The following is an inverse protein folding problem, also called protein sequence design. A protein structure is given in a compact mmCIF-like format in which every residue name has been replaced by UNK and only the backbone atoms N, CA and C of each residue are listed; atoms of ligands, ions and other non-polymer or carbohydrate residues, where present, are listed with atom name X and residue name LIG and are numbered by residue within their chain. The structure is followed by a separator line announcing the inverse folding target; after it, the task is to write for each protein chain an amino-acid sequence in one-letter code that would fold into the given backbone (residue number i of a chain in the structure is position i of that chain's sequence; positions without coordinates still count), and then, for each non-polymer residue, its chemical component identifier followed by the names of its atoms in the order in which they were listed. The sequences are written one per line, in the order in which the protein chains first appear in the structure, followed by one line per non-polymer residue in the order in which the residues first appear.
data_IF_111058838232
#
_entry.id   IF_111058838232
#
_cell.length_a   1.000
_cell.length_b   1.000
_cell.length_c   1.000
_cell.angle_alpha   90.00
_cell.angle_beta   90.00
_cell.angle_gamma   90.00
#
_symmetry.space_group_name_H-M   'P 1'
#
loop_
_entity.id
_entity.type
_entity.pdbx_description
1 polymer ?
#
# COMPACT_ATOMS: atom_id res chain seq x y z
N UNK A 1 6.10 28.11 -86.58
CA UNK A 1 6.16 28.36 -84.80
C UNK A 1 5.14 27.63 -84.29
N UNK A 2 5.22 26.53 -83.54
CA UNK A 2 4.57 25.71 -82.79
C UNK A 2 5.09 26.21 -81.38
N UNK A 3 3.99 26.43 -80.43
CA UNK A 3 4.32 27.19 -79.21
C UNK A 3 3.81 26.00 -78.24
N UNK A 4 4.95 25.74 -77.26
CA UNK A 4 5.12 24.59 -76.35
C UNK A 4 4.57 24.79 -75.00
N UNK A 5 3.47 24.79 -74.49
CA UNK A 5 2.81 25.34 -73.50
C UNK A 5 3.51 24.48 -72.10
N UNK A 6 4.01 24.60 -71.21
CA UNK A 6 4.20 23.22 -70.15
C UNK A 6 3.61 23.80 -69.40
N UNK A 7 2.84 22.60 -68.77
CA UNK A 7 1.75 22.65 -67.27
C UNK A 7 2.87 22.28 -66.32
N UNK A 8 2.81 22.99 -65.71
CA UNK A 8 3.65 22.47 -64.33
C UNK A 8 2.86 21.91 -63.59
N UNK A 9 2.68 20.47 -62.92
CA UNK A 9 1.72 19.81 -62.03
C UNK A 9 2.76 19.57 -60.71
N UNK A 10 1.72 20.82 -59.63
CA UNK A 10 2.24 21.21 -58.85
C UNK A 10 2.22 19.51 -58.31
N UNK A 11 2.81 18.91 -57.46
CA UNK A 11 2.23 17.28 -56.51
C UNK A 11 2.09 18.34 -55.07
N UNK A 12 1.22 17.94 -54.68
CA UNK A 12 0.84 18.52 -52.96
C UNK A 12 1.39 17.27 -52.14
N UNK A 13 2.68 17.03 -51.82
CA UNK A 13 2.59 16.57 -50.65
C UNK A 13 1.66 16.09 -49.40
N UNK A 14 0.84 15.62 -49.45
CA UNK A 14 -0.01 15.28 -48.25
C UNK A 14 0.43 14.52 -46.85
N UNK A 15 1.79 15.07 -46.48
CA UNK A 15 2.31 14.70 -44.85
C UNK A 15 1.09 14.46 -44.26
N UNK A 16 1.18 12.81 -44.11
CA UNK A 16 0.43 12.19 -43.14
C UNK A 16 1.45 12.47 -41.80
N UNK A 17 0.82 12.93 -40.73
CA UNK A 17 0.85 13.14 -39.73
C UNK A 17 1.06 11.84 -38.52
N UNK A 18 2.33 11.32 -38.39
CA UNK A 18 1.83 10.28 -37.63
C UNK A 18 0.49 10.39 -36.60
N UNK A 19 -0.13 9.71 -36.35
CA UNK A 19 -1.26 10.00 -35.35
C UNK A 19 -0.61 9.09 -34.17
N UNK A 20 -0.20 9.68 -33.51
CA UNK A 20 -0.14 8.96 -31.73
C UNK A 20 -1.13 8.50 -31.27
N UNK A 21 -1.10 7.35 -31.98
CA UNK A 21 -2.54 6.33 -31.22
C UNK A 21 -1.91 6.55 -29.92
N UNK A 22 -2.97 7.47 -28.52
CA UNK A 22 -2.80 7.26 -27.30
C UNK A 22 -3.33 5.58 -27.24
N UNK A 23 -2.79 4.66 -26.61
CA UNK A 23 -3.10 3.75 -26.29
C UNK A 23 -3.41 3.87 -24.29
N UNK A 24 -5.26 4.46 -24.85
CA UNK A 24 -5.81 4.54 -24.00
C UNK A 24 -6.12 2.94 -23.21
N UNK A 25 -6.36 2.95 -21.80
CA UNK A 25 -6.32 2.01 -21.21
C UNK A 25 -7.25 2.12 -20.20
N UNK A 26 -8.21 1.13 -19.88
CA UNK A 26 -8.79 0.87 -17.92
C UNK A 26 -7.74 0.52 -17.01
N UNK A 27 -7.44 0.63 -16.20
CA UNK A 27 -6.66 1.00 -14.61
C UNK A 27 -7.42 0.96 -13.74
N UNK A 28 -8.16 -0.54 -12.65
CA UNK A 28 -8.63 -0.50 -11.65
C UNK A 28 -7.54 -0.90 -10.71
N UNK A 29 -8.15 0.26 -9.70
CA UNK A 29 -7.06 0.56 -8.62
C UNK A 29 -7.88 0.09 -7.27
N UNK A 30 -7.59 -0.68 -6.66
CA UNK A 30 -7.97 -0.95 -5.48
C UNK A 30 -7.41 -0.67 -3.99
N UNK A 31 -7.83 -0.03 -2.84
CA UNK A 31 -7.11 0.32 -1.89
C UNK A 31 -7.78 0.32 -0.68
N UNK A 32 -6.54 -0.24 0.44
CA UNK A 32 -7.95 -0.78 1.61
C UNK A 32 -7.35 0.39 2.69
N UNK A 33 -8.43 1.02 2.81
CA UNK A 33 -8.18 2.13 4.01
C UNK A 33 -9.78 2.52 4.40
N UNK A 34 -9.44 2.29 6.06
CA UNK A 34 -10.86 2.88 7.15
C UNK A 34 -10.61 4.48 7.31
N UNK A 35 -9.81 4.56 7.57
CA UNK A 35 -9.78 6.36 8.00
C UNK A 35 -9.81 7.44 6.84
N UNK A 36 -10.27 8.34 7.33
CA UNK A 36 -10.31 9.87 6.28
C UNK A 36 -8.83 10.08 5.76
N UNK A 37 -8.21 10.82 6.58
CA UNK A 37 -6.99 10.54 6.51
C UNK A 37 -6.29 9.81 5.03
N UNK A 38 -5.86 8.85 5.01
CA UNK A 38 -5.43 7.91 4.18
C UNK A 38 -6.14 8.20 2.90
N UNK A 39 -7.28 7.62 2.89
CA UNK A 39 -9.00 8.00 1.83
C UNK A 39 -8.31 9.47 1.14
N UNK A 40 -8.09 10.37 1.92
CA UNK A 40 -7.83 11.73 0.88
C UNK A 40 -6.59 11.92 0.63
N UNK A 41 -5.54 11.10 1.03
CA UNK A 41 -3.93 10.85 0.21
C UNK A 41 -4.19 10.16 -0.83
N UNK A 42 -4.64 8.83 -0.82
CA UNK A 42 -5.30 7.87 -1.82
C UNK A 42 -5.67 8.76 -2.78
N UNK A 43 -7.05 9.56 -2.65
CA UNK A 43 -7.51 10.31 -3.69
C UNK A 43 -7.26 11.24 -4.46
N UNK A 44 -6.24 11.97 -3.20
CA UNK A 44 -5.56 13.53 -4.08
C UNK A 44 -4.29 12.35 -6.00
N UNK A 45 -3.60 11.21 -4.76
CA UNK A 45 -2.79 10.84 -5.54
C UNK A 45 -3.06 10.19 -6.91
N UNK A 46 -4.70 9.58 -7.05
CA UNK A 46 -5.07 9.04 -7.77
C UNK A 46 -5.61 10.30 -8.72
N UNK A 47 -6.03 11.64 -8.76
CA UNK A 47 -6.92 12.22 -9.48
C UNK A 47 -5.53 13.08 -9.47
N UNK A 48 -4.23 13.20 -9.05
CA UNK A 48 -3.10 13.80 -9.89
C UNK A 48 -2.36 12.67 -11.26
N UNK A 49 -2.53 11.28 -10.56
CA UNK A 49 -2.43 10.31 -11.71
C UNK A 49 -3.12 10.25 -13.47
N UNK A 50 -4.76 10.82 -12.60
CA UNK A 50 -5.62 10.82 -13.98
C UNK A 50 -5.39 12.45 -14.97
N UNK A 51 -5.23 13.14 -13.99
CA UNK A 51 -4.83 14.50 -14.43
C UNK A 51 -3.70 14.51 -15.69
N UNK A 52 -2.74 13.91 -15.01
CA UNK A 52 -1.52 13.66 -15.90
C UNK A 52 -1.52 12.64 -16.95
N UNK A 53 -2.89 11.67 -16.81
CA UNK A 53 -3.11 10.62 -18.13
C UNK A 53 -4.04 10.45 -18.62
N UNK A 54 -4.48 11.56 -18.74
CA UNK A 54 -6.20 11.75 -19.30
C UNK A 54 -6.94 10.47 -20.21
N UNK A 55 -6.19 10.02 -20.73
CA UNK A 55 -6.16 8.74 -21.89
C UNK A 55 -6.55 7.53 -21.33
N UNK A 56 -5.73 7.44 -20.27
CA UNK A 56 -6.14 6.35 -19.42
C UNK A 56 -7.89 6.18 -18.62
N UNK A 57 -8.69 5.59 -18.46
CA UNK A 57 -9.82 5.80 -17.96
C UNK A 57 -9.21 4.68 -16.19
N UNK A 58 -9.56 5.76 -15.41
CA UNK A 58 -9.08 5.13 -14.09
C UNK A 58 -10.27 4.81 -12.96
N UNK A 59 -10.88 3.85 -12.68
CA UNK A 59 -11.56 3.08 -11.93
C UNK A 59 -11.00 3.25 -10.40
N UNK A 60 -11.30 3.68 -9.09
CA UNK A 60 -10.54 3.36 -8.01
C UNK A 60 -11.71 3.06 -7.06
N UNK A 61 -11.30 2.20 -6.45
CA UNK A 61 -12.30 2.08 -5.39
C UNK A 61 -11.66 1.84 -4.37
N UNK A 62 -12.29 2.00 -2.91
CA UNK A 62 -11.60 2.27 -1.74
C UNK A 62 -12.72 1.69 -0.52
N UNK A 63 -12.32 0.60 -0.26
CA UNK A 63 -12.88 -0.55 0.56
C UNK A 63 -12.70 -0.68 2.05
N UNK A 64 -13.08 -0.95 2.86
CA UNK A 64 -13.39 -1.40 4.07
C UNK A 64 -12.14 -2.41 4.64
N UNK A 65 -10.98 -2.08 5.25
CA UNK A 65 -9.90 -2.64 6.09
C UNK A 65 -10.57 -4.17 5.75
N UNK A 66 -11.39 -5.06 6.61
CA UNK A 66 -11.52 -6.38 6.72
C UNK A 66 -12.50 -6.61 5.65
N UNK A 67 -13.33 -6.12 4.66
CA UNK A 67 -14.10 -6.69 3.52
C UNK A 67 -13.04 -6.84 2.63
N UNK A 68 -12.19 -5.72 2.27
CA UNK A 68 -11.11 -5.71 1.41
C UNK A 68 -10.26 -7.21 1.54
N UNK A 69 -9.75 -7.45 3.00
CA UNK A 69 -9.02 -8.72 3.29
C UNK A 69 -9.56 -9.85 2.65
N UNK A 70 -10.68 -9.80 3.31
CA UNK A 70 -11.79 -11.19 2.91
C UNK A 70 -11.86 -11.56 1.12
N UNK A 71 -12.09 -10.20 0.42
CA UNK A 71 -12.52 -9.91 -1.05
C UNK A 71 -11.26 -10.20 -1.89
N UNK A 72 -10.20 -9.33 -1.92
CA UNK A 72 -9.03 -9.32 -2.36
C UNK A 72 -8.73 -10.60 -3.04
N UNK A 73 -8.52 -12.03 -2.48
CA UNK A 73 -8.02 -13.29 -2.58
C UNK A 73 -9.24 -13.98 -3.53
N UNK A 74 -10.30 -13.65 -3.14
CA UNK A 74 -11.56 -14.17 -4.27
C UNK A 74 -11.10 -13.66 -5.35
N UNK A 75 -11.20 -12.28 -5.99
CA UNK A 75 -11.26 -11.49 -7.02
C UNK A 75 -9.77 -12.11 -7.55
N UNK A 76 -8.51 -12.06 -7.12
CA UNK A 76 -7.97 -12.31 -7.86
C UNK A 76 -7.85 -13.66 -8.18
N UNK A 77 -8.36 -14.50 -7.71
CA UNK A 77 -8.19 -15.92 -8.03
C UNK A 77 -9.28 -16.47 -8.99
N UNK A 78 -10.10 -15.48 -9.21
CA UNK A 78 -11.43 -15.38 -10.35
C UNK A 78 -10.95 -14.36 -11.40
N UNK A 79 -9.39 -14.32 -11.75
CA UNK A 79 -9.26 -13.17 -12.52
C UNK A 79 -10.10 -12.04 -12.86
N UNK A 80 -10.40 -11.54 -11.71
CA UNK A 80 -11.46 -10.44 -11.52
C UNK A 80 -11.16 -9.16 -10.58
N UNK A 81 -9.64 -9.07 -10.41
CA UNK A 81 -9.16 -8.53 -9.28
C UNK A 81 -8.62 -7.16 -9.74
N UNK A 82 -8.08 -6.28 -9.43
CA UNK A 82 -7.72 -4.91 -9.44
C UNK A 82 -6.36 -5.41 -10.56
N UNK A 83 -5.94 -4.24 -11.14
CA UNK A 83 -4.66 -4.10 -11.76
C UNK A 83 -3.29 -3.93 -10.46
N UNK A 84 -4.04 -2.60 -9.83
CA UNK A 84 -3.23 -2.14 -8.71
C UNK A 84 -3.83 -2.44 -7.40
N UNK A 85 -3.32 -3.40 -6.82
CA UNK A 85 -3.82 -3.51 -5.36
C UNK A 85 -3.26 -2.92 -3.96
N UNK A 86 -3.86 -3.07 -3.07
CA UNK A 86 -3.55 -3.08 -1.73
C UNK A 86 -3.10 -4.28 -1.15
N UNK A 87 -2.34 -4.81 -0.50
CA UNK A 87 -1.92 -6.10 0.37
C UNK A 87 -0.16 -5.16 1.39
N UNK A 88 -0.28 -6.15 2.22
CA UNK A 88 0.79 -6.52 3.41
C UNK A 88 1.80 -7.17 2.89
N UNK A 89 2.91 -6.33 3.20
CA UNK A 89 4.47 -7.39 2.84
C UNK A 89 4.72 -8.38 3.45
N UNK A 90 5.78 -9.07 3.20
CA UNK A 90 6.45 -10.09 4.23
C UNK A 90 5.93 -11.05 3.94
N UNK A 91 5.24 -12.60 5.12
CA UNK A 91 5.01 -13.31 4.89
C UNK A 91 3.32 -13.71 4.72
N UNK A 92 2.45 -12.20 4.84
CA UNK A 92 1.48 -12.35 3.88
C UNK A 92 1.21 -12.15 2.54
N UNK A 93 2.49 -11.61 2.25
CA UNK A 93 2.55 -11.48 0.58
C UNK A 93 2.69 -12.89 -0.08
N UNK A 94 3.86 -13.31 0.57
CA UNK A 94 4.33 -15.11 0.07
C UNK A 94 3.68 -16.07 -0.49
N UNK A 95 1.94 -15.74 0.42
CA UNK A 95 1.12 -16.63 -0.11
C UNK A 95 0.48 -16.53 -1.60
N UNK A 96 0.46 -14.91 -1.79
CA UNK A 96 0.18 -14.89 -3.13
C UNK A 96 0.95 -14.79 -4.40
N UNK A 97 2.32 -14.83 -4.25
CA UNK A 97 3.01 -14.75 -4.92
C UNK A 97 3.53 -16.29 -5.18
N UNK A 98 3.64 -17.28 -4.22
CA UNK A 98 3.28 -18.51 -4.59
C UNK A 98 2.26 -18.79 -5.01
N UNK A 99 0.91 -18.49 -5.03
CA UNK A 99 -0.24 -18.98 -6.09
C UNK A 99 0.02 -18.30 -7.55
N UNK A 100 0.85 -17.44 -7.71
CA UNK A 100 1.06 -16.42 -9.11
C UNK A 100 -0.22 -15.62 -8.96
N UNK A 101 -0.92 -14.71 -8.07
CA UNK A 101 -1.73 -14.08 -8.03
C UNK A 101 -1.07 -12.47 -7.99
N UNK A 102 0.35 -12.05 -7.74
CA UNK A 102 0.72 -10.88 -8.18
C UNK A 102 1.88 -11.00 -8.97
N UNK A 103 2.34 -9.92 -9.75
CA UNK A 103 2.83 -9.93 -10.57
C UNK A 103 4.57 -9.18 -10.48
N UNK A 104 5.47 -9.66 -10.98
CA UNK A 104 6.86 -9.66 -10.83
C UNK A 104 6.91 -7.66 -11.59
N UNK A 105 7.17 -7.39 -10.65
CA UNK A 105 7.25 -5.14 -10.62
C UNK A 105 8.90 -5.29 -10.79
N UNK A 106 10.05 -5.78 -10.73
CA UNK A 106 10.95 -5.61 -10.88
C UNK A 106 11.92 -4.36 -11.93
N UNK A 107 11.16 -4.59 -13.10
CA UNK A 107 11.12 -3.40 -14.12
C UNK A 107 10.98 -1.59 -13.31
N UNK A 108 9.84 -1.69 -12.46
CA UNK A 108 9.28 -0.62 -11.88
C UNK A 108 10.47 -0.26 -10.97
N UNK A 109 11.09 -1.51 -10.20
CA UNK A 109 11.88 -1.10 -9.19
C UNK A 109 13.12 -0.37 -9.94
N UNK A 110 13.95 -1.09 -11.05
CA UNK A 110 15.21 -0.27 -11.42
C UNK A 110 15.28 0.81 -12.70
N UNK A 111 13.68 1.10 -12.80
CA UNK A 111 13.31 1.94 -13.62
C UNK A 111 13.10 3.23 -13.14
N UNK A 112 12.35 3.31 -11.30
CA UNK A 112 12.50 4.24 -10.84
C UNK A 112 13.68 4.31 -9.34
N UNK A 113 14.63 3.56 -9.84
CA UNK A 113 15.34 3.96 -9.29
C UNK A 113 15.59 3.59 -7.41
N UNK A 114 14.40 2.45 -7.22
CA UNK A 114 13.68 2.50 -5.49
C UNK A 114 14.81 2.09 -5.10
N UNK A 115 15.54 0.94 -5.73
CA UNK A 115 16.61 -0.33 -4.98
C UNK A 115 17.45 0.64 -4.10
N UNK A 116 17.77 1.82 -4.25
CA UNK A 116 18.53 3.00 -3.31
C UNK A 116 17.93 3.52 -2.23
N UNK A 117 16.25 3.82 -2.92
CA UNK A 117 15.76 4.82 -2.22
C UNK A 117 15.12 4.17 -0.99
N UNK A 118 14.23 2.96 -1.21
CA UNK A 118 13.68 1.95 -0.47
C UNK A 118 14.43 0.65 0.10
N UNK A 119 16.00 0.72 -0.52
CA UNK A 119 16.49 -0.15 0.36
C UNK A 119 16.31 -1.17 1.41
N UNK A 120 15.84 -0.06 2.45
CA UNK A 120 15.08 -1.01 3.52
C UNK A 120 13.90 -2.11 4.11
N UNK A 121 13.48 -1.32 3.05
CA UNK A 121 11.75 -2.08 2.79
C UNK A 121 12.22 -3.13 1.95
N UNK A 122 13.00 -3.65 0.95
CA UNK A 122 12.83 -4.27 -0.57
C UNK A 122 12.68 -5.70 0.11
N UNK A 123 13.48 -6.34 0.99
CA UNK A 123 13.52 -7.28 1.35
C UNK A 123 11.98 -8.11 1.36
N UNK A 124 11.18 -7.12 2.42
CA UNK A 124 9.38 -7.46 3.01
C UNK A 124 9.39 -7.85 1.85
N UNK A 125 9.33 -7.16 0.25
CA UNK A 125 8.24 -7.37 -1.02
C UNK A 125 9.08 -7.93 -1.81
N UNK A 126 10.53 -8.88 -1.55
CA UNK A 126 11.46 -9.95 -2.45
C UNK A 126 11.24 -11.11 -2.33
N UNK A 127 10.56 -11.60 -3.21
CA UNK A 127 10.58 -13.10 -3.24
C UNK A 127 11.02 -14.27 -4.21
N UNK A 128 11.90 -14.94 -3.89
CA UNK A 128 12.98 -15.31 -5.19
C UNK A 128 13.74 -14.66 -6.29
N UNK A 129 14.29 -13.49 -5.63
CA UNK A 129 15.20 -11.97 -6.36
C UNK A 129 14.21 -11.41 -6.71
N UNK A 130 13.03 -11.32 -6.48
CA UNK A 130 12.00 -10.61 -7.93
C UNK A 130 10.84 -9.55 -6.81
N UNK A 131 10.54 -8.57 -6.71
CA UNK A 131 10.13 -7.60 -6.23
C UNK A 131 8.71 -8.12 -7.09
N UNK A 132 7.47 -7.99 -5.80
CA UNK A 132 6.38 -8.11 -6.49
C UNK A 132 5.04 -7.31 -5.67
N UNK A 133 5.51 -5.92 -4.53
CA UNK A 133 5.00 -5.07 -4.11
C UNK A 133 6.07 -3.56 -4.12
N UNK A 134 5.58 -2.32 -4.26
CA UNK A 134 5.53 -0.96 -4.28
C UNK A 134 5.36 -0.55 -2.59
N UNK A 135 6.30 -0.90 -1.15
CA UNK A 135 6.09 -0.03 0.01
C UNK A 135 5.75 1.49 -0.21
N UNK A 136 4.17 1.66 0.37
CA UNK A 136 4.05 3.32 0.41
C UNK A 136 3.74 3.65 1.85
N UNK A 137 3.87 3.03 2.54
CA UNK A 137 4.02 3.43 4.25
C UNK A 137 4.81 2.13 4.87
N UNK A 138 4.94 2.31 6.23
CA UNK A 138 5.12 1.97 7.29
C UNK A 138 4.63 2.06 8.67
N UNK A 139 4.38 1.04 9.53
CA UNK A 139 4.41 2.01 10.72
C UNK A 139 4.80 0.21 11.74
N UNK A 140 5.34 1.55 13.14
CA UNK A 140 5.89 0.45 14.39
C UNK A 140 4.10 -0.04 15.32
N UNK A 141 5.05 -1.45 15.31
CA UNK A 141 3.81 -2.22 16.34
C UNK A 141 4.80 -2.40 17.72
N UNK A 142 3.84 -1.24 18.37
CA UNK A 142 4.81 -1.20 19.63
C UNK A 142 3.12 -1.12 20.62
N UNK A 143 3.64 -0.18 22.05
CA UNK A 143 2.84 -0.40 23.12
C UNK A 143 3.26 1.66 22.93
N UNK A 144 2.18 1.95 22.63
CA UNK A 144 1.90 3.85 22.80
C UNK A 144 1.23 4.25 24.10
N UNK A 145 2.43 5.12 24.59
CA UNK A 145 1.92 5.58 25.89
C UNK A 145 1.88 6.77 26.21
N UNK A 146 0.35 7.10 26.99
CA UNK A 146 0.14 8.39 27.34
C UNK A 146 0.92 8.79 28.33
N UNK A 147 2.05 9.20 28.14
CA UNK A 147 2.80 10.09 28.70
C UNK A 147 2.38 11.20 29.85
N UNK A 148 1.09 12.21 29.65
CA UNK A 148 0.54 12.95 30.11
C UNK A 148 -0.18 11.70 31.69
N UNK A 149 -1.00 11.00 31.29
CA UNK A 149 -1.86 10.11 32.03
C UNK A 149 -0.44 9.84 33.00
N UNK A 150 0.70 8.92 32.36
CA UNK A 150 1.49 8.53 33.47
C UNK A 150 2.54 9.17 34.03
N UNK A 151 2.85 10.61 33.97
CA UNK A 151 3.25 11.41 34.99
C UNK A 151 2.04 12.03 35.59
N UNK A 152 0.89 12.47 35.60
CA UNK A 152 -0.12 12.38 36.21
C UNK A 152 -0.71 11.56 37.27
N UNK A 153 -0.16 10.61 37.58
CA UNK A 153 -0.25 9.74 38.04
C UNK A 153 1.13 8.62 39.00
N UNK A 154 2.14 9.40 39.12
CA UNK A 154 3.76 9.41 39.28
C UNK A 154 3.78 8.41 38.81
N UNK A 155 4.16 7.66 37.81
CA UNK A 155 4.33 6.44 37.05
C UNK A 155 5.23 6.93 36.34
N UNK A 156 6.59 6.45 36.66
CA UNK A 156 7.90 6.29 35.78
C UNK A 156 7.74 5.48 34.54
N UNK A 157 8.71 5.51 33.43
CA UNK A 157 8.80 4.76 32.59
C UNK A 157 8.99 3.17 32.98
N UNK A 158 8.75 2.51 32.09
CA UNK A 158 8.70 0.62 32.47
C UNK A 158 9.50 -0.03 31.03
N UNK A 159 9.82 -0.95 31.73
CA UNK A 159 11.33 -1.67 30.49
C UNK A 159 10.82 -3.58 30.95
N UNK A 160 10.04 -3.17 31.68
CA UNK A 160 9.46 -5.16 32.29
C UNK A 160 8.21 -4.94 32.30
N UNK A 161 7.63 -6.50 31.98
CA UNK A 161 6.16 -6.71 32.01
C UNK A 161 6.02 -6.62 33.87
N UNK A 162 6.40 -6.83 34.76
CA UNK A 162 6.04 -6.52 35.95
C UNK A 162 6.01 -5.34 36.24
N UNK A 163 6.87 -4.35 36.12
CA UNK A 163 6.52 -2.79 36.11
C UNK A 163 5.63 -2.19 35.19
N UNK A 164 5.06 -3.02 34.28
CA UNK A 164 3.86 -2.92 33.41
C UNK A 164 2.61 -2.86 34.13
N UNK A 165 2.47 -4.00 34.83
CA UNK A 165 1.42 -4.69 35.87
C UNK A 165 1.03 -4.03 36.54
N UNK A 166 2.61 -3.42 37.43
CA UNK A 166 2.00 -2.55 38.64
C UNK A 166 1.79 -0.99 38.17
N UNK A 167 1.85 -0.98 36.95
CA UNK A 167 1.66 0.45 36.26
C UNK A 167 0.01 0.48 36.07
N UNK A 168 -0.22 -0.30 35.70
CA UNK A 168 -1.73 -1.04 35.30
C UNK A 168 -2.36 -0.80 36.97
N UNK A 169 -1.55 -1.87 37.56
CA UNK A 169 -2.87 -1.75 38.86
C UNK A 169 -2.72 -0.46 39.74
N UNK A 170 -1.91 0.50 39.75
CA UNK A 170 -1.60 2.29 40.02
C UNK A 170 -2.76 3.24 39.48
N UNK A 171 -3.33 3.02 38.25
CA UNK A 171 -4.15 3.44 37.22
C UNK A 171 -5.32 3.15 37.67
N UNK A 172 -5.74 1.71 37.74
CA UNK A 172 -6.92 0.89 38.07
C UNK A 172 -7.44 1.62 39.26
N UNK A 173 -6.24 1.43 40.32
CA UNK A 173 -6.80 2.01 41.83
C UNK A 173 -7.52 3.55 41.36
N UNK A 174 -7.10 4.47 40.63
CA UNK A 174 -7.51 5.63 40.70
C UNK A 174 -8.71 5.93 39.71
N UNK A 175 -9.41 4.67 38.99
CA UNK A 175 -10.29 4.63 37.97
C UNK A 175 -9.86 4.94 36.86
N UNK A 176 -8.28 4.61 36.21
CA UNK A 176 -7.95 4.69 35.01
C UNK A 176 -7.58 3.82 34.39
N UNK A 177 -8.16 3.27 32.96
CA UNK A 177 -7.94 2.12 32.27
C UNK A 177 -6.15 1.94 31.94
N UNK A 178 -5.52 0.83 32.66
CA UNK A 178 -3.67 0.30 32.31
C UNK A 178 -3.81 0.29 31.20
N UNK A 179 -4.57 -0.67 30.30
CA UNK A 179 -4.12 -0.80 29.10
C UNK A 179 -5.63 -0.15 28.30
N UNK A 180 -5.57 0.15 27.05
CA UNK A 180 -6.79 0.41 25.70
C UNK A 180 -6.26 -0.55 24.65
N UNK A 181 -7.35 -1.60 24.36
CA UNK A 181 -7.05 -2.00 22.50
C UNK A 181 -8.46 -2.23 22.14
N UNK A 182 -8.32 -2.35 20.52
CA UNK A 182 -9.91 -2.79 20.60
C UNK A 182 -9.68 -3.74 19.88
N UNK A 183 -10.59 -4.81 20.01
CA UNK A 183 -10.82 -6.40 19.99
C UNK A 183 -11.76 -6.48 18.97
N UNK A 184 -12.69 -5.90 18.20
CA UNK A 184 -13.52 -6.29 17.59
C UNK A 184 -13.33 -7.16 16.48
N UNK A 185 -12.24 -7.36 15.96
CA UNK A 185 -11.93 -8.13 14.72
C UNK A 185 -10.34 -9.10 15.15
N UNK A 186 -9.97 -9.34 16.59
CA UNK A 186 -9.28 -10.32 17.50
C UNK A 186 -7.94 -9.75 16.84
N UNK A 187 -7.60 -9.47 15.61
CA UNK A 187 -6.20 -9.55 14.95
C UNK A 187 -5.25 -8.47 15.77
N UNK A 188 -5.88 -7.95 16.81
CA UNK A 188 -5.18 -6.74 17.69
C UNK A 188 -4.69 -7.42 18.67
N UNK A 189 -5.53 -8.17 19.41
CA UNK A 189 -5.10 -9.04 20.22
C UNK A 189 -4.07 -10.15 20.04
N UNK A 190 -3.97 -10.26 18.88
CA UNK A 190 -3.06 -11.18 18.48
C UNK A 190 -1.66 -10.89 18.58
N UNK A 191 -1.57 -9.29 18.12
CA UNK A 191 -0.45 -8.52 18.44
C UNK A 191 0.43 -8.97 19.99
N UNK A 192 -0.50 -8.95 20.75
CA UNK A 192 -0.26 -8.82 22.45
C UNK A 192 0.09 -10.01 22.61
N UNK A 193 -0.49 -11.14 21.91
CA UNK A 193 0.11 -12.61 22.63
C UNK A 193 1.04 -12.93 21.47
N UNK A 194 1.52 -12.46 20.30
CA UNK A 194 2.64 -13.26 19.68
C UNK A 194 4.05 -12.29 20.26
N UNK A 195 3.40 -10.85 20.64
CA UNK A 195 4.99 -9.98 21.58
C UNK A 195 5.34 -10.96 22.84
N UNK A 196 4.37 -11.35 23.38
CA UNK A 196 4.75 -11.45 24.82
C UNK A 196 5.22 -13.16 24.44
N UNK A 197 4.55 -13.94 23.48
CA UNK A 197 5.08 -15.56 23.34
C UNK A 197 6.29 -15.18 22.88
N UNK A 198 7.01 -14.34 21.72
CA UNK A 198 8.25 -13.92 21.53
C UNK A 198 9.15 -13.73 22.34
N UNK A 199 8.63 -12.88 23.74
CA UNK A 199 9.74 -12.38 24.43
C UNK A 199 9.91 -13.30 25.68
N UNK A 200 8.77 -14.58 25.39
CA UNK A 200 8.74 -15.47 26.70
C UNK A 200 9.76 -17.13 26.08
N UNK A 201 9.62 -17.38 25.02
CA UNK A 201 10.11 -18.31 24.20
C UNK A 201 10.83 -17.99 23.20
N UNK A 202 11.39 -16.46 22.51
CA UNK A 202 12.33 -16.48 21.81
C UNK A 202 11.77 -16.40 19.93
N UNK A 203 12.23 -16.35 18.96
CA UNK A 203 11.89 -17.00 18.08
C UNK A 203 11.98 -17.81 17.53
#
# INVERSE_FOLDING_TARGET
MKSFLRTAVTAVALGTLPTLSMAGGNLVISANTSDAAPRAAFEEVVDKFKAANPDINVEFNIIESEAYKTAIRNFLVADKGPDIGFWFAGNRMAGFVSDGLFGDISSVWKNAGLETAMASTMPSVTFGGKQYGLPFSYYQWGLYIRSDIMKANGISEFSTYDELLAACTTLSSKGVKGVAIGTKYLWTAAGWFDYLNMRTNGL
#
